data_IF_932570732456
#
_entry.id   IF_932570732456
#
_cell.length_a   1.000
_cell.length_b   1.000
_cell.length_c   1.000
_cell.angle_alpha   90.00
_cell.angle_beta   90.00
_cell.angle_gamma   90.00
#
_symmetry.space_group_name_H-M   'P 1'
#
loop_
_entity.id
_entity.type
_entity.pdbx_description
1 polymer ?
#
# COMPACT_ATOMS: atom_id res chain seq x y z
N UNK A 1 -11.44 48.77 -39.08
CA UNK A 1 -10.96 48.08 -38.21
C UNK A 1 -11.07 46.92 -38.34
N UNK A 2 -10.10 45.94 -38.28
CA UNK A 2 -10.45 44.14 -38.78
C UNK A 2 -11.04 43.43 -37.57
N UNK A 3 -12.28 43.10 -37.56
CA UNK A 3 -12.30 42.40 -36.16
C UNK A 3 -11.66 41.06 -36.30
N UNK A 4 -10.88 41.43 -34.92
CA UNK A 4 -9.46 40.24 -34.54
C UNK A 4 -10.24 39.18 -33.14
N UNK A 5 -11.60 39.26 -33.01
CA UNK A 5 -11.58 39.00 -31.87
C UNK A 5 -12.54 37.03 -32.09
N UNK A 6 -12.40 37.05 -33.82
CA UNK A 6 -12.95 35.54 -34.20
C UNK A 6 -11.99 34.45 -33.86
N UNK A 7 -11.01 34.36 -34.50
CA UNK A 7 -10.37 33.74 -34.17
C UNK A 7 -9.24 32.91 -32.99
N UNK A 8 -9.30 33.81 -31.56
CA UNK A 8 -9.12 34.00 -30.59
C UNK A 8 -9.80 33.22 -29.42
N UNK A 9 -11.22 32.86 -30.16
CA UNK A 9 -12.51 32.36 -29.62
C UNK A 9 -12.54 31.04 -29.99
N UNK A 10 -11.94 31.03 -31.22
CA UNK A 10 -11.71 29.10 -31.55
C UNK A 10 -10.53 28.56 -31.51
N UNK A 11 -9.64 29.03 -30.79
CA UNK A 11 -8.39 28.24 -30.39
C UNK A 11 -8.64 28.33 -28.96
N UNK A 12 -9.35 28.67 -28.30
CA UNK A 12 -9.82 28.26 -26.59
C UNK A 12 -10.89 27.02 -26.59
N UNK A 13 -11.64 27.08 -27.72
CA UNK A 13 -12.72 25.80 -27.64
C UNK A 13 -11.77 24.60 -27.63
N UNK A 14 -10.87 24.71 -28.92
CA UNK A 14 -9.83 23.42 -29.36
C UNK A 14 -9.01 23.32 -28.47
N UNK A 15 -8.85 24.16 -27.42
CA UNK A 15 -7.84 23.52 -26.02
C UNK A 15 -8.83 22.54 -24.89
N UNK A 16 -10.03 23.00 -24.81
CA UNK A 16 -11.05 22.56 -23.66
C UNK A 16 -11.27 20.80 -24.55
N UNK A 17 -10.77 20.65 -25.45
CA UNK A 17 -11.27 18.72 -26.01
C UNK A 17 -9.83 18.29 -26.03
N UNK A 18 -8.92 18.21 -25.62
CA UNK A 18 -7.34 17.58 -25.56
C UNK A 18 -7.72 16.99 -23.70
N UNK A 19 -8.15 17.38 -22.91
CA UNK A 19 -8.24 16.56 -21.56
C UNK A 19 -9.31 15.26 -21.35
N UNK A 20 -9.28 15.05 -22.53
CA UNK A 20 -9.99 13.19 -21.77
C UNK A 20 -8.81 12.51 -22.22
N UNK A 21 -8.69 11.59 -20.94
CA UNK A 21 -8.48 10.66 -20.30
C UNK A 21 -7.09 9.85 -20.66
N UNK A 22 -5.92 10.42 -19.64
CA UNK A 22 -4.92 10.04 -18.94
C UNK A 22 -5.32 9.18 -17.68
N UNK A 23 -6.82 8.27 -18.23
CA UNK A 23 -6.10 7.27 -17.06
C UNK A 23 -6.10 5.70 -16.89
N UNK A 24 -4.41 5.81 -17.08
CA UNK A 24 -3.64 4.08 -16.78
C UNK A 24 -4.22 4.06 -15.68
N UNK A 25 -5.12 2.96 -16.30
CA UNK A 25 -5.38 1.69 -15.23
C UNK A 25 -4.52 0.89 -15.26
N UNK A 26 -3.50 1.07 -13.85
CA UNK A 26 -2.95 0.02 -13.85
C UNK A 26 -3.11 -1.24 -13.92
N UNK A 27 -3.49 -1.35 -14.70
CA UNK A 27 -3.50 -3.65 -15.02
C UNK A 27 -2.29 -4.45 -14.19
N UNK A 28 -2.04 -4.54 -12.88
CA UNK A 28 -1.07 -5.51 -12.41
C UNK A 28 -1.00 -6.47 -13.45
N UNK A 29 0.02 -6.80 -13.81
CA UNK A 29 0.58 -8.15 -14.66
C UNK A 29 0.74 -9.27 -13.51
N UNK A 30 -0.10 -10.44 -14.61
CA UNK A 30 0.39 -11.46 -14.41
C UNK A 30 1.43 -12.04 -13.78
N UNK A 31 2.73 -11.52 -14.27
CA UNK A 31 3.67 -11.74 -13.91
C UNK A 31 4.17 -10.44 -12.29
N UNK A 32 3.49 -9.66 -11.85
CA UNK A 32 3.51 -8.52 -11.08
C UNK A 32 3.41 -9.60 -9.95
N UNK A 33 1.90 -10.25 -10.23
CA UNK A 33 0.79 -10.99 -9.36
C UNK A 33 1.71 -12.44 -8.30
N UNK A 34 2.36 -12.56 -9.67
CA UNK A 34 3.02 -14.11 -8.78
C UNK A 34 4.21 -13.50 -8.50
N UNK A 35 5.05 -12.73 -8.34
CA UNK A 35 6.04 -12.00 -8.08
C UNK A 35 5.70 -11.05 -6.41
N UNK A 36 4.60 -11.28 -6.48
CA UNK A 36 3.88 -10.72 -5.27
C UNK A 36 3.59 -11.86 -4.08
N UNK A 37 2.77 -12.60 -4.75
CA UNK A 37 2.55 -13.67 -4.30
C UNK A 37 3.92 -14.37 -3.65
N UNK A 38 4.60 -14.99 -4.20
CA UNK A 38 6.33 -14.97 -3.62
C UNK A 38 6.41 -14.49 -2.34
N UNK A 39 6.73 -13.14 -2.59
CA UNK A 39 6.89 -12.04 -1.71
C UNK A 39 5.94 -12.23 -0.72
N UNK A 40 4.81 -12.33 -0.34
CA UNK A 40 3.92 -12.54 0.97
C UNK A 40 4.37 -13.92 1.65
N UNK A 41 4.66 -15.00 1.07
CA UNK A 41 4.76 -16.06 1.39
C UNK A 41 6.20 -15.81 2.05
N UNK A 42 7.21 -15.24 1.68
CA UNK A 42 8.46 -15.09 2.19
C UNK A 42 8.32 -13.98 3.49
N UNK A 43 7.60 -13.69 3.48
CA UNK A 43 7.10 -12.12 4.71
C UNK A 43 6.20 -12.85 5.77
N UNK A 44 5.55 -13.98 5.06
CA UNK A 44 4.51 -14.60 6.47
C UNK A 44 5.01 -15.00 7.49
N UNK A 45 4.12 -14.36 8.66
CA UNK A 45 4.71 -14.39 9.83
C UNK A 45 6.11 -13.52 10.11
N UNK A 46 6.73 -12.87 9.13
CA UNK A 46 7.61 -11.41 10.15
C UNK A 46 6.94 -10.08 10.04
N UNK A 47 5.53 -10.04 9.74
CA UNK A 47 4.88 -8.85 9.96
C UNK A 47 3.36 -9.43 10.97
N UNK A 48 2.59 -8.06 11.14
CA UNK A 48 1.26 -8.87 11.79
C UNK A 48 0.61 -7.61 11.50
N UNK A 49 -0.60 -7.75 11.42
CA UNK A 49 -1.77 -7.04 10.90
C UNK A 49 -2.88 -6.87 12.22
N UNK A 50 -2.91 -5.78 12.90
CA UNK A 50 -3.46 -5.63 13.97
C UNK A 50 -4.62 -4.58 13.75
N UNK A 51 -5.61 -4.89 14.22
CA UNK A 51 -7.17 -4.49 13.96
C UNK A 51 -7.60 -4.02 15.35
N UNK A 52 -7.74 -2.59 15.23
CA UNK A 52 -7.82 -1.98 16.60
C UNK A 52 -9.49 -1.81 16.67
N UNK A 53 -9.84 -2.18 17.82
CA UNK A 53 -11.30 -1.77 17.77
C UNK A 53 -11.98 -2.28 16.87
N UNK A 54 -12.13 -3.55 16.12
CA UNK A 54 -12.80 -3.88 15.31
C UNK A 54 -12.47 -5.47 14.94
N UNK A 55 -13.29 -5.81 14.19
CA UNK A 55 -13.49 -7.68 13.94
C UNK A 55 -13.54 -7.58 12.83
N UNK A 56 -13.66 -6.55 11.89
CA UNK A 56 -13.91 -6.94 10.24
C UNK A 56 -12.64 -7.06 9.77
N UNK A 57 -12.55 -8.42 8.96
CA UNK A 57 -11.19 -8.64 8.60
C UNK A 57 -10.89 -7.35 7.72
N UNK A 58 -9.98 -7.31 7.14
CA UNK A 58 -8.87 -6.13 6.38
C UNK A 58 -8.90 -6.58 4.85
N UNK A 59 -9.18 -6.31 3.97
CA UNK A 59 -8.70 -6.59 2.81
C UNK A 59 -7.28 -5.75 2.54
N UNK A 60 -6.26 -6.09 2.40
CA UNK A 60 -5.20 -6.02 2.28
C UNK A 60 -4.58 -6.37 0.84
N UNK A 61 -4.24 -5.15 0.17
CA UNK A 61 -3.36 -5.13 -1.35
C UNK A 61 -2.05 -5.76 -1.43
N UNK A 62 -2.18 -6.79 -2.31
CA UNK A 62 -0.79 -7.35 -2.40
C UNK A 62 0.81 -6.61 -2.39
N UNK A 63 0.42 -4.98 -2.99
CA UNK A 63 1.72 -4.00 -2.72
C UNK A 63 1.60 -3.46 -1.41
N UNK A 64 0.81 -3.87 -0.58
CA UNK A 64 1.41 -3.85 1.15
C UNK A 64 2.80 -4.03 1.76
N UNK A 65 3.21 -5.09 0.90
CA UNK A 65 4.21 -5.92 0.84
C UNK A 65 5.79 -5.42 0.81
N UNK A 66 5.40 -4.09 -0.33
CA UNK A 66 6.55 -3.51 -0.77
C UNK A 66 6.89 -2.51 0.23
N UNK A 67 5.72 -2.07 0.81
CA UNK A 67 5.67 -0.74 1.89
C UNK A 67 6.71 -1.56 3.34
N UNK A 68 5.64 -2.84 3.68
CA UNK A 68 6.53 -3.94 4.91
C UNK A 68 7.66 -3.71 4.54
N UNK A 69 8.21 -4.08 3.55
CA UNK A 69 10.11 -4.33 3.12
C UNK A 69 10.36 -3.31 3.32
N UNK A 70 9.92 -2.11 2.68
CA UNK A 70 10.85 -1.01 2.47
C UNK A 70 10.61 -0.28 3.98
N UNK A 71 10.11 -0.58 4.76
CA UNK A 71 9.58 0.23 6.11
C UNK A 71 10.76 -0.83 7.19
N UNK A 72 10.87 -2.05 7.02
CA UNK A 72 11.91 -2.71 7.83
C UNK A 72 12.61 -2.11 8.49
N UNK A 73 13.32 -2.22 9.56
CA UNK A 73 14.48 -1.79 10.65
C UNK A 73 15.21 -3.23 10.43
N UNK A 74 16.67 -2.70 10.69
CA UNK A 74 17.40 -4.22 10.68
C UNK A 74 17.18 -4.58 12.11
N UNK A 75 17.16 -3.58 13.29
CA UNK A 75 17.59 -4.14 14.46
C UNK A 75 15.99 -3.66 15.22
N UNK A 76 14.88 -2.94 15.02
CA UNK A 76 13.66 -2.68 15.70
C UNK A 76 12.54 -3.11 14.92
N UNK A 77 11.96 -3.55 16.07
CA UNK A 77 10.12 -3.55 15.73
C UNK A 77 9.69 -2.24 15.11
N UNK A 78 8.79 -1.81 14.32
CA UNK A 78 8.13 -0.90 13.38
C UNK A 78 7.12 -1.39 13.85
N UNK A 79 5.75 -0.11 14.02
CA UNK A 79 4.54 0.23 13.95
C UNK A 79 4.12 1.30 13.26
N UNK A 80 3.54 0.60 11.99
CA UNK A 80 3.30 1.13 10.61
C UNK A 80 1.61 1.66 11.01
N UNK A 81 0.81 2.50 10.73
CA UNK A 81 -0.31 3.02 10.69
C UNK A 81 -0.69 3.10 9.77
N UNK A 82 -1.55 1.90 8.95
CA UNK A 82 -1.71 1.98 7.74
C UNK A 82 -3.35 2.78 7.54
N UNK A 83 -4.24 2.12 8.13
CA UNK A 83 -5.72 2.59 8.27
C UNK A 83 -5.63 3.30 9.45
N UNK A 84 -7.23 4.13 9.82
CA UNK A 84 -7.35 4.71 11.47
C UNK A 84 -7.86 3.32 12.42
N UNK A 85 -8.30 2.16 11.70
CA UNK A 85 -7.97 0.69 12.67
C UNK A 85 -7.25 0.26 12.71
N UNK A 86 -6.28 0.66 11.51
CA UNK A 86 -5.18 -0.79 11.47
C UNK A 86 -3.91 -0.24 11.25
N UNK A 87 -3.32 -1.15 12.30
CA UNK A 87 -1.35 -1.33 12.66
C UNK A 87 -1.12 -1.85 11.78
N UNK A 88 0.20 -2.13 11.37
CA UNK A 88 1.39 -3.09 11.09
C UNK A 88 2.34 -3.36 12.04
N UNK A 89 2.49 -3.87 12.68
CA UNK A 89 3.42 -4.38 13.21
C UNK A 89 4.62 -5.09 12.56
N UNK A 90 5.84 -5.09 12.24
CA UNK A 90 6.88 -5.34 11.09
C UNK A 90 7.70 -5.78 12.30
N UNK A 91 8.57 -7.13 12.22
CA UNK A 91 9.33 -7.56 12.96
C UNK A 91 11.10 -6.83 12.11
N UNK A 92 12.00 -6.75 13.32
CA UNK A 92 13.50 -6.65 12.62
C UNK A 92 13.82 -7.95 11.58
N UNK A 93 14.65 -7.37 10.77
CA UNK A 93 15.72 -8.32 10.18
C UNK A 93 16.26 -9.12 11.26
N UNK A 94 16.91 -8.47 12.22
CA UNK A 94 17.42 -9.16 13.46
C UNK A 94 16.80 -10.12 14.16
N UNK A 95 15.63 -9.93 14.45
CA UNK A 95 15.02 -10.59 14.76
C UNK A 95 14.35 -11.95 13.99
N UNK A 96 14.15 -11.63 12.84
CA UNK A 96 13.39 -12.63 11.98
C UNK A 96 14.09 -13.72 11.72
N UNK A 97 15.76 -13.65 11.67
CA UNK A 97 16.97 -14.06 11.40
C UNK A 97 17.22 -14.86 12.70
N UNK A 98 16.69 -15.04 13.33
CA UNK A 98 16.86 -15.90 14.85
C UNK A 98 16.55 -17.03 14.53
N UNK A 99 17.70 -18.29 14.97
CA UNK A 99 17.15 -19.66 14.42
C UNK A 99 15.78 -19.98 15.53
N UNK A 100 15.42 -19.47 16.24
CA UNK A 100 14.44 -20.13 17.10
C UNK A 100 13.05 -18.81 16.61
N UNK A 101 13.24 -18.08 15.61
CA UNK A 101 11.81 -17.60 15.43
C UNK A 101 10.94 -18.30 15.33
N UNK A 102 9.79 -17.37 16.02
CA UNK A 102 8.19 -17.90 16.34
C UNK A 102 7.63 -17.29 14.76
N UNK A 103 7.37 -17.68 13.89
CA UNK A 103 6.17 -16.80 13.29
C UNK A 103 5.54 -16.01 13.80
N UNK A 104 4.53 -14.95 13.40
CA UNK A 104 3.30 -13.71 14.29
C UNK A 104 2.43 -14.81 13.67
N UNK A 105 1.26 -14.87 14.28
CA UNK A 105 -0.37 -14.71 13.70
C UNK A 105 -0.02 -13.56 12.94
N UNK A 106 -0.67 -13.62 11.62
CA UNK A 106 -0.88 -12.97 10.34
C UNK A 106 -1.98 -11.60 10.88
N UNK A 107 -2.83 -11.79 11.48
CA UNK A 107 -3.99 -11.03 11.53
C UNK A 107 -4.64 -11.08 13.40
N UNK A 108 -4.38 -9.98 14.39
CA UNK A 108 -4.76 -10.44 15.42
C UNK A 108 -5.88 -8.70 15.57
N UNK A 109 -6.82 -9.09 16.55
CA UNK A 109 -7.18 -7.62 17.07
C UNK A 109 -6.91 -7.10 18.15
N UNK A 110 -7.06 -6.35 17.99
CA UNK A 110 -6.41 -5.26 19.57
C UNK A 110 -7.09 -4.16 19.85
N UNK A 111 -6.91 -4.11 21.50
CA UNK A 111 -7.58 -3.14 21.86
C UNK A 111 -7.24 -1.72 21.98
N UNK A 112 -7.74 -0.48 21.39
CA UNK A 112 -6.76 1.31 21.59
C UNK A 112 -6.07 0.93 23.22
N UNK A 113 -7.10 0.12 24.34
CA UNK A 113 -5.77 0.52 25.18
C UNK A 113 -4.54 -0.06 25.21
N UNK A 114 -4.67 -1.35 24.40
CA UNK A 114 -3.29 -1.98 24.70
C UNK A 114 -1.66 -1.67 23.78
N UNK A 115 -2.19 -0.12 23.25
CA UNK A 115 -1.44 0.81 22.53
C UNK A 115 -0.57 1.84 23.01
#
# INVERSE_FOLDING_TARGET
MKNIKAPLFLSLVLSLLYTTQLFSQTKISQHDIAKYSEMVQLAEGTYQIQMIDTRSLPTIPLSLIKTIEAKRDDSKVIYFQYKQNIRIKILSKEMISKPNFIPLERIISISSNDI
#
